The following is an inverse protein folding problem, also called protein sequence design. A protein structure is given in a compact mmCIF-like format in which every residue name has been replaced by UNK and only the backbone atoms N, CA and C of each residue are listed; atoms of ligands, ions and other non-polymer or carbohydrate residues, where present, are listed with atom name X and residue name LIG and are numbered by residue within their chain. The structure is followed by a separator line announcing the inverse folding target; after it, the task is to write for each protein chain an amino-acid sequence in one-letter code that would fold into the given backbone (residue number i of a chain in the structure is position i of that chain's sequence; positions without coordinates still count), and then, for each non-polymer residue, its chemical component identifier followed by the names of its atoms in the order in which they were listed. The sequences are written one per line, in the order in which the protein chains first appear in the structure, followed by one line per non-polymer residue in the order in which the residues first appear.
data_IF_388615491684
#
_entry.id   IF_388615491684
#
_cell.length_a   1.000
_cell.length_b   1.000
_cell.length_c   1.000
_cell.angle_alpha   90.00
_cell.angle_beta   90.00
_cell.angle_gamma   90.00
#
_symmetry.space_group_name_H-M   'P 1'
#
loop_
_entity.id
_entity.type
_entity.pdbx_description
1 polymer ?
#
# COMPACT_ATOMS: atom_id res chain seq x y z
N UNK A 1 -14.12 -15.83 4.76
CA UNK A 1 -15.09 -14.47 3.40
C UNK A 1 -15.91 -13.76 4.82
N UNK A 2 -16.41 -13.65 5.57
CA UNK A 2 -17.16 -13.05 6.20
C UNK A 2 -16.73 -11.65 6.98
N UNK A 3 -15.29 -11.72 7.35
CA UNK A 3 -14.78 -10.68 8.08
C UNK A 3 -13.84 -9.73 6.96
N UNK A 4 -13.81 -9.93 5.60
CA UNK A 4 -13.61 -8.83 4.99
C UNK A 4 -15.15 -8.12 4.55
N UNK A 5 -16.27 -8.67 4.06
CA UNK A 5 -17.40 -8.43 3.32
C UNK A 5 -17.93 -7.30 4.89
N UNK A 6 -17.73 -7.85 5.98
CA UNK A 6 -17.93 -6.51 7.44
C UNK A 6 -16.86 -5.66 7.45
N UNK A 7 -15.87 -5.86 7.26
CA UNK A 7 -14.66 -4.39 7.31
C UNK A 7 -14.87 -3.73 6.02
N UNK A 8 -15.14 -3.65 5.00
CA UNK A 8 -15.50 -3.53 3.50
C UNK A 8 -17.26 -2.64 3.84
N UNK A 9 -17.92 -3.16 4.37
CA UNK A 9 -19.08 -2.81 4.68
C UNK A 9 -19.30 -1.46 5.91
N UNK A 10 -18.43 -1.61 6.74
CA UNK A 10 -17.87 -0.30 8.48
C UNK A 10 -16.78 0.52 7.63
N UNK A 11 -16.60 0.24 5.92
CA UNK A 11 -15.42 1.33 5.77
C UNK A 11 -16.03 1.98 4.57
N UNK A 12 -16.79 1.67 4.19
CA UNK A 12 -17.93 2.37 3.57
C UNK A 12 -19.08 2.94 4.25
N UNK A 13 -19.40 2.90 5.37
CA UNK A 13 -20.47 3.46 6.36
C UNK A 13 -19.68 4.65 7.11
N UNK A 14 -18.09 4.63 6.70
CA UNK A 14 -16.92 5.85 7.83
C UNK A 14 -17.11 6.49 6.36
N UNK A 15 -16.70 6.33 5.87
CA UNK A 15 -16.93 6.91 4.34
C UNK A 15 -17.29 7.85 4.08
N UNK A 16 -18.76 7.40 3.98
CA UNK A 16 -20.05 8.23 3.96
C UNK A 16 -20.16 9.20 4.92
N UNK A 17 -19.89 8.63 6.08
CA UNK A 17 -20.19 9.98 7.30
C UNK A 17 -19.21 10.89 7.49
N UNK A 18 -17.83 10.68 7.14
CA UNK A 18 -16.97 11.23 7.00
C UNK A 18 -17.05 12.45 5.32
N UNK A 19 -17.87 11.67 4.57
CA UNK A 19 -17.80 12.78 3.10
C UNK A 19 -18.84 13.61 3.94
N UNK A 20 -20.25 13.07 4.29
CA UNK A 20 -21.60 14.12 4.59
C UNK A 20 -21.48 14.70 5.90
N UNK A 21 -20.15 15.01 6.89
CA UNK A 21 -20.32 15.95 7.91
C UNK A 21 -19.16 16.64 8.32
N UNK A 22 -17.98 16.39 7.01
CA UNK A 22 -17.09 17.43 7.10
C UNK A 22 -17.00 18.63 5.87
N UNK A 23 -16.75 19.70 7.16
CA UNK A 23 -16.42 20.92 5.82
C UNK A 23 -15.69 21.70 6.33
N UNK A 24 -13.92 21.88 5.36
CA UNK A 24 -13.99 21.88 4.68
C UNK A 24 -14.23 20.07 4.07
N UNK A 25 -14.37 19.71 3.29
CA UNK A 25 -14.18 18.50 2.39
C UNK A 25 -12.85 17.65 2.54
N UNK A 26 -12.99 16.21 3.57
CA UNK A 26 -11.21 15.89 4.21
C UNK A 26 -10.98 15.11 3.11
N UNK A 27 -9.64 15.03 3.35
CA UNK A 27 -8.26 14.47 2.62
C UNK A 27 -8.80 12.93 3.53
N UNK A 28 -9.23 11.89 2.88
CA UNK A 28 -8.99 10.22 3.19
C UNK A 28 -8.10 9.81 2.09
N UNK A 29 -7.02 8.68 3.12
CA UNK A 29 -6.26 7.59 2.06
C UNK A 29 -6.34 6.03 3.20
N UNK A 30 -7.17 5.60 2.52
CA UNK A 30 -7.12 4.16 2.80
C UNK A 30 -6.18 3.05 2.28
N UNK A 31 -5.34 2.62 3.67
CA UNK A 31 -4.17 1.90 3.48
C UNK A 31 -4.01 0.58 3.61
N UNK A 32 -3.60 -0.73 3.44
CA UNK A 32 -3.34 -2.16 3.46
C UNK A 32 -1.85 -1.49 4.18
N UNK A 33 -1.82 -2.37 5.65
CA UNK A 33 -0.38 -2.66 5.86
C UNK A 33 0.00 -3.85 5.29
N UNK A 34 -0.12 -4.98 4.44
CA UNK A 34 0.38 -5.60 3.80
C UNK A 34 -1.02 -6.28 2.86
N UNK A 35 -0.42 -7.12 1.78
CA UNK A 35 -0.88 -8.21 0.87
C UNK A 35 -1.16 -9.79 1.97
N UNK A 36 -1.97 -10.65 1.78
CA UNK A 36 -2.31 -11.19 1.85
C UNK A 36 -0.91 -12.40 2.08
N UNK A 37 -0.94 -13.10 2.22
CA UNK A 37 0.07 -14.63 2.74
C UNK A 37 0.04 -15.19 1.34
N UNK A 38 0.79 -15.40 0.70
CA UNK A 38 0.79 -16.21 -0.53
C UNK A 38 0.36 -17.55 -0.34
N UNK A 39 -0.65 -18.20 -1.33
CA UNK A 39 -1.25 -19.27 -1.36
C UNK A 39 -0.16 -20.60 -0.91
N UNK A 40 -0.05 -21.41 0.32
CA UNK A 40 0.45 -22.17 0.62
C UNK A 40 1.51 -21.63 2.26
N UNK A 41 1.68 -20.63 2.38
CA UNK A 41 2.37 -19.84 3.72
C UNK A 41 1.19 -19.38 4.29
N UNK A 42 1.19 -20.39 5.54
CA UNK A 42 0.25 -19.82 7.09
C UNK A 42 1.14 -19.17 7.59
N UNK A 43 0.37 -18.05 8.54
CA UNK A 43 1.09 -17.21 9.62
C UNK A 43 1.22 -18.31 10.45
N UNK A 44 2.58 -18.64 11.18
CA UNK A 44 3.28 -19.29 11.89
C UNK A 44 3.38 -20.21 11.80
N UNK A 45 3.36 -21.14 10.40
CA UNK A 45 4.66 -22.16 9.45
C UNK A 45 5.66 -22.01 9.20
N UNK A 46 6.51 -22.85 9.22
CA UNK A 46 7.85 -22.66 9.43
C UNK A 46 8.72 -21.30 8.24
N UNK A 47 9.78 -20.96 9.20
CA UNK A 47 10.48 -19.55 8.45
C UNK A 47 10.22 -19.99 6.89
N UNK A 48 9.82 -19.04 6.53
CA UNK A 48 9.64 -18.99 5.06
C UNK A 48 10.72 -17.85 4.63
N UNK A 49 12.18 -18.35 3.48
CA UNK A 49 12.71 -17.27 2.65
C UNK A 49 12.02 -16.70 1.77
N UNK A 50 12.07 -15.17 1.88
CA UNK A 50 11.60 -14.35 0.84
C UNK A 50 12.68 -13.64 0.23
N UNK A 51 13.72 -13.85 -0.07
CA UNK A 51 14.60 -13.90 -0.44
C UNK A 51 14.30 -14.81 -1.77
N UNK A 52 14.21 -15.90 -1.69
CA UNK A 52 14.05 -16.79 -2.76
C UNK A 52 12.49 -17.25 -2.91
N UNK A 53 11.10 -16.24 -2.61
CA UNK A 53 10.11 -15.83 -2.85
C UNK A 53 9.84 -15.95 -4.31
N UNK A 54 8.59 -16.36 -5.00
CA UNK A 54 9.12 -15.78 -6.25
C UNK A 54 7.88 -14.73 -6.76
N UNK A 55 8.07 -14.13 -7.53
CA UNK A 55 7.33 -12.96 -8.53
C UNK A 55 6.39 -13.11 -7.97
N UNK A 56 5.41 -13.88 -8.03
CA UNK A 56 4.11 -13.98 -7.76
C UNK A 56 3.68 -13.97 -6.32
N UNK A 57 4.19 -14.87 -5.71
CA UNK A 57 4.75 -14.38 -4.69
C UNK A 57 4.95 -13.06 -3.59
N UNK A 58 5.85 -12.46 -4.10
CA UNK A 58 6.06 -11.25 -3.66
C UNK A 58 5.08 -10.05 -4.46
N UNK A 59 4.63 -10.24 -5.65
CA UNK A 59 3.07 -9.83 -5.96
C UNK A 59 1.94 -9.60 -4.87
N UNK A 60 1.71 -10.68 -4.46
CA UNK A 60 0.80 -11.55 -3.91
C UNK A 60 0.88 -10.74 -2.37
N UNK A 61 2.04 -10.63 -1.61
CA UNK A 61 2.69 -10.10 -0.49
C UNK A 61 2.64 -8.64 -0.49
N UNK A 62 2.80 -7.98 -1.53
CA UNK A 62 3.61 -6.45 -1.33
C UNK A 62 2.41 -5.94 -1.73
N UNK A 63 1.55 -6.81 -3.14
CA UNK A 63 0.38 -5.76 -3.31
C UNK A 63 -0.88 -5.22 -2.36
N UNK A 64 -0.93 -4.19 -2.01
CA UNK A 64 -1.82 -3.42 -1.44
C UNK A 64 -2.97 -2.79 -1.49
N UNK A 65 -4.24 -2.49 -1.33
CA UNK A 65 -4.92 -1.61 -1.19
C UNK A 65 -4.65 -0.02 -0.73
N UNK A 66 -4.71 0.82 -1.62
CA UNK A 66 -4.25 2.29 -1.91
C UNK A 66 -4.74 3.03 -1.89
N UNK A 67 -5.59 3.56 -1.48
CA UNK A 67 -6.77 4.54 -2.34
C UNK A 67 -7.01 6.04 -1.56
N UNK A 68 -7.34 7.39 -2.30
CA UNK A 68 -6.97 8.24 -2.12
C UNK A 68 -8.16 8.91 -2.40
N UNK A 69 -9.17 10.14 -1.05
CA UNK A 69 -9.64 10.80 -1.95
C UNK A 69 -9.03 12.38 -1.40
N UNK A 70 -8.62 12.79 -2.53
CA UNK A 70 -7.98 14.24 -2.46
C UNK A 70 -9.04 15.35 -3.26
N UNK A 71 -9.98 16.33 -2.30
CA UNK A 71 -10.64 16.89 -2.95
C UNK A 71 -10.35 18.32 -3.26
N UNK A 72 -10.55 18.84 -4.36
CA UNK A 72 -10.41 20.27 -4.38
C UNK A 72 -8.42 20.56 -5.32
N UNK A 73 -8.10 19.26 -5.76
CA UNK A 73 -6.74 19.56 -6.15
C UNK A 73 -6.98 18.68 -7.49
N UNK A 74 -5.70 19.08 -8.24
CA UNK A 74 -5.47 18.07 -9.48
C UNK A 74 -4.91 16.65 -8.60
N UNK A 75 -4.95 15.75 -9.57
CA UNK A 75 -4.92 14.44 -8.87
C UNK A 75 -3.96 13.79 -10.29
N UNK A 76 -3.42 14.64 -10.87
CA UNK A 76 -2.52 13.96 -12.29
C UNK A 76 -0.93 13.78 -11.91
N UNK A 77 -0.82 13.77 -10.41
CA UNK A 77 0.45 13.22 -9.78
C UNK A 77 0.66 12.21 -9.11
N UNK A 78 -0.69 11.68 -9.42
CA UNK A 78 -0.51 10.25 -8.81
C UNK A 78 -0.56 9.43 -10.25
N UNK A 79 -0.06 8.64 -9.67
CA UNK A 79 0.36 7.27 -11.14
C UNK A 79 -0.09 5.89 -10.83
N UNK A 80 -0.39 5.28 -11.35
CA UNK A 80 -0.53 3.64 -11.31
C UNK A 80 0.18 2.65 -10.22
N UNK A 81 1.26 3.16 -10.28
CA UNK A 81 2.72 2.54 -9.47
C UNK A 81 3.24 2.75 -8.40
N UNK A 82 2.29 3.88 -8.09
CA UNK A 82 2.78 4.84 -6.88
C UNK A 82 2.82 3.83 -5.61
N UNK A 83 3.90 4.04 -4.67
CA UNK A 83 3.79 2.90 -3.61
C UNK A 83 3.72 4.32 -2.43
N UNK A 84 3.86 3.46 -1.54
CA UNK A 84 3.34 4.30 0.06
C UNK A 84 4.56 5.63 0.38
N UNK A 85 5.54 5.56 -0.27
CA UNK A 85 6.19 6.24 0.10
C UNK A 85 6.32 7.41 -0.02
N UNK A 86 5.53 7.97 -1.13
CA UNK A 86 5.07 8.99 -1.91
C UNK A 86 3.46 9.46 -1.37
N UNK A 87 3.08 8.72 -0.73
CA UNK A 87 1.34 9.50 -0.07
C UNK A 87 1.59 10.58 0.49
N UNK A 88 2.35 10.84 1.31
CA UNK A 88 2.31 11.88 2.40
C UNK A 88 2.86 13.17 1.48
N UNK A 89 4.03 12.62 0.82
CA UNK A 89 4.97 13.84 0.54
C UNK A 89 4.01 14.55 -0.46
N UNK A 90 3.05 13.68 -1.73
CA UNK A 90 2.37 14.22 -2.03
C UNK A 90 1.12 15.08 -1.71
N UNK A 91 0.60 14.36 -0.85
CA UNK A 91 -0.34 15.20 0.61
C UNK A 91 -0.06 16.39 0.81
N UNK A 92 1.09 16.50 1.18
CA UNK A 92 1.98 17.60 2.03
C UNK A 92 1.82 18.62 1.18
N UNK A 93 2.30 18.58 -0.23
CA UNK A 93 2.87 19.26 -1.53
C UNK A 93 1.59 19.67 -1.73
N UNK A 94 0.36 18.82 -2.18
CA UNK A 94 -1.40 19.68 -2.42
C UNK A 94 -1.51 20.92 -1.92
N UNK A 95 -1.91 19.93 -0.73
CA UNK A 95 -2.48 20.90 0.72
C UNK A 95 -1.88 21.71 2.02
N UNK A 96 -0.80 21.69 1.75
CA UNK A 96 -0.06 22.31 3.30
C UNK A 96 1.11 22.97 2.16
N UNK A 97 1.64 23.33 1.27
CA UNK A 97 2.43 24.18 0.64
C UNK A 97 3.91 23.35 0.76
N UNK A 98 4.22 22.50 1.09
CA UNK A 98 5.34 22.16 1.29
C UNK A 98 6.15 21.28 -0.17
N UNK A 99 7.78 21.63 -0.24
CA UNK A 99 8.19 21.29 -1.56
C UNK A 99 9.02 19.97 -0.94
N UNK A 100 8.65 18.86 -0.52
CA UNK A 100 9.07 17.52 -0.43
C UNK A 100 9.13 16.75 -1.88
N UNK A 101 10.46 16.86 -2.43
CA UNK A 101 10.85 15.92 -3.01
C UNK A 101 10.00 14.38 -3.00
N UNK A 102 9.75 14.04 -4.39
CA UNK A 102 9.59 12.65 -4.40
C UNK A 102 11.03 11.51 -3.98
N UNK A 103 10.61 10.48 -3.32
CA UNK A 103 11.49 9.76 -3.36
C UNK A 103 11.50 8.15 -4.59
N UNK A 104 12.59 7.76 -4.97
CA UNK A 104 12.22 6.61 -5.66
C UNK A 104 11.07 5.36 -5.10
N UNK A 105 10.29 4.72 -6.00
CA UNK A 105 9.41 3.78 -5.67
C UNK A 105 9.92 2.51 -5.06
N UNK A 106 10.56 2.30 -4.33
CA UNK A 106 11.69 0.71 -3.89
C UNK A 106 10.28 0.42 -2.95
N UNK A 107 10.38 -1.08 -3.14
CA UNK A 107 10.26 -2.14 -2.78
C UNK A 107 11.03 -3.15 -1.58
N UNK A 108 10.81 -3.13 -0.41
CA UNK A 108 12.19 -4.47 0.20
C UNK A 108 11.32 -5.23 0.90
N UNK A 109 11.82 -6.56 0.94
CA UNK A 109 11.90 -7.81 2.12
C UNK A 109 12.66 -8.28 2.79
N UNK A 110 11.89 -8.43 3.86
CA UNK A 110 13.35 -9.26 4.60
C UNK A 110 13.69 -10.76 4.42
N UNK A 111 14.63 -11.41 4.76
CA UNK A 111 15.50 -12.85 4.62
C UNK A 111 13.86 -13.55 5.25
N UNK A 112 14.16 -13.78 6.55
CA UNK A 112 13.20 -14.18 7.20
C UNK A 112 13.18 -13.83 8.61
N UNK A 113 12.05 -14.80 9.73
CA UNK A 113 11.73 -14.31 10.97
C UNK A 113 12.45 -13.84 11.83
N UNK A 114 14.25 -14.22 11.53
CA UNK A 114 15.25 -14.16 12.05
C UNK A 114 16.10 -13.63 12.01
N UNK A 115 15.69 -12.55 10.32
CA UNK A 115 16.66 -11.85 10.39
C UNK A 115 15.56 -10.56 9.20
N UNK A 116 15.31 -10.10 10.59
CA UNK A 116 14.25 -9.44 10.41
C UNK A 116 14.85 -7.85 9.70
N UNK A 117 15.93 -7.89 9.61
CA UNK A 117 16.79 -6.31 9.28
C UNK A 117 17.65 -6.62 8.33
N UNK A 118 17.63 -8.14 7.56
CA UNK A 118 17.97 -8.18 6.80
C UNK A 118 17.48 -7.62 5.55
N UNK A 119 17.38 -6.42 4.62
CA UNK A 119 16.61 -5.73 3.60
C UNK A 119 17.06 -6.53 2.46
N UNK A 120 16.07 -7.04 1.50
CA UNK A 120 16.16 -7.16 0.42
C UNK A 120 15.34 -6.19 -0.79
N UNK A 121 16.23 -5.39 -1.79
CA UNK A 121 14.89 -4.76 -2.52
C UNK A 121 14.85 -6.15 -3.61
N UNK A 122 13.26 -5.60 -3.94
CA UNK A 122 12.59 -6.53 -5.01
C UNK A 122 11.66 -6.12 -5.55
N UNK A 123 12.05 -4.46 -6.19
CA UNK A 123 11.14 -3.69 -6.78
C UNK A 123 11.14 -4.06 -8.42
N UNK A 124 12.70 -4.51 -8.68
CA UNK A 124 12.03 -5.20 -10.18
C UNK A 124 11.34 -6.58 -10.37
N UNK A 125 11.24 -7.10 -9.27
CA UNK A 125 10.58 -8.78 -8.86
C UNK A 125 8.77 -8.50 -9.07
N UNK A 126 8.79 -6.65 -8.75
CA UNK A 126 7.32 -6.81 -8.45
C UNK A 126 7.26 -5.78 -9.96
N UNK A 127 7.13 -5.59 -10.93
CA UNK A 127 7.30 -5.32 -12.25
C UNK A 127 6.23 -6.19 -12.92
N UNK A 128 5.50 -5.80 -13.74
CA UNK A 128 4.19 -6.63 -14.50
C UNK A 128 5.48 -7.31 -15.26
N UNK A 129 5.55 -8.64 -15.17
CA UNK A 129 5.66 -9.05 -16.59
C UNK A 129 5.72 -8.79 -18.57
N UNK A 130 6.90 -8.32 -18.74
CA UNK A 130 6.69 -7.40 -19.73
C UNK A 130 5.59 -8.34 -20.94
N UNK A 131 4.79 -8.30 -21.94
CA UNK A 131 3.99 -8.48 -22.75
C UNK A 131 4.65 -8.34 -23.99
#
# INVERSE_FOLDING_TARGET
MDRIVFTNRKLQELIDTLLSSSQPPPIIIVQADEGPYPQGLEVGSKPFNWQTASNAQLREKMGILNAYYLPDVNKDILYESITPVNSFRIVFNLYFGTDLGLLPDESYVFTDTGHIYKFINVTDKLKPDSQ
#
